data_IF_441191120828
#
_entry.id   IF_441191120828
#
_cell.length_a   1.000
_cell.length_b   1.000
_cell.length_c   1.000
_cell.angle_alpha   90.00
_cell.angle_beta   90.00
_cell.angle_gamma   90.00
#
_symmetry.space_group_name_H-M   'P 1'
#
loop_
_entity.id
_entity.type
_entity.pdbx_description
1 polymer ?
#
# COMPACT_ATOMS: atom_id res chain seq x y z
N UNK A 1 -3.73 53.76 -1.57
CA UNK A 1 -4.17 53.05 -2.72
C UNK A 1 -3.58 51.30 -2.37
N UNK A 2 -4.02 50.42 -1.09
CA UNK A 2 -3.90 49.69 -0.48
C UNK A 2 -3.73 48.44 -1.84
N UNK A 3 -3.02 47.25 -1.57
CA UNK A 3 -2.67 45.43 -2.26
C UNK A 3 -3.91 45.05 -2.31
N UNK A 4 -5.21 44.79 -3.47
CA UNK A 4 -5.87 43.78 -3.10
C UNK A 4 -5.34 42.62 -3.66
N UNK A 5 -6.09 41.86 -1.51
CA UNK A 5 -6.05 40.37 -1.22
C UNK A 5 -7.01 39.42 -3.13
N UNK A 6 -5.99 39.04 -3.56
CA UNK A 6 -6.84 37.82 -3.97
C UNK A 6 -6.67 36.52 -3.05
N UNK A 7 -8.56 36.68 -3.37
CA UNK A 7 -8.41 35.23 -2.63
C UNK A 7 -9.07 34.45 -3.51
N UNK A 8 -8.37 33.04 -3.33
CA UNK A 8 -8.45 32.08 -4.10
C UNK A 8 -9.36 31.02 -3.34
N UNK A 9 -10.59 31.26 -4.08
CA UNK A 9 -11.76 30.60 -3.80
C UNK A 9 -11.58 28.88 -4.24
N UNK A 10 -10.59 28.35 -4.21
CA UNK A 10 -10.46 26.47 -4.64
C UNK A 10 -11.75 25.86 -4.15
N UNK A 11 -12.98 25.90 -5.02
CA UNK A 11 -14.21 25.40 -4.58
C UNK A 11 -13.46 23.78 -5.09
N UNK A 12 -13.15 22.84 -3.80
CA UNK A 12 -13.17 21.80 -4.33
C UNK A 12 -13.95 20.98 -5.13
N UNK A 13 -13.89 20.24 -6.72
CA UNK A 13 -14.69 19.38 -7.32
C UNK A 13 -15.17 19.03 -6.66
N UNK A 14 -16.76 19.27 -6.88
CA UNK A 14 -17.74 18.36 -6.38
C UNK A 14 -17.70 16.82 -7.09
N UNK A 15 -17.77 16.20 -6.44
CA UNK A 15 -18.13 14.35 -6.72
C UNK A 15 -19.73 14.42 -6.48
N UNK A 16 -20.01 13.85 -8.00
CA UNK A 16 -21.96 13.23 -7.38
C UNK A 16 -21.95 12.42 -5.87
N UNK A 17 -23.31 13.28 -5.43
CA UNK A 17 -23.51 12.45 -4.07
C UNK A 17 -24.52 11.08 -4.24
N UNK A 18 -23.98 10.48 -5.53
CA UNK A 18 -24.42 9.31 -5.59
C UNK A 18 -23.12 8.63 -6.60
N UNK A 19 -22.38 8.04 -5.93
CA UNK A 19 -21.38 6.75 -6.20
C UNK A 19 -22.37 5.97 -7.42
N UNK A 20 -21.65 5.72 -8.50
CA UNK A 20 -21.74 5.15 -9.47
C UNK A 20 -22.03 3.48 -9.21
N UNK A 21 -23.32 2.63 -8.96
CA UNK A 21 -22.94 1.25 -8.56
C UNK A 21 -21.70 0.64 -8.65
N UNK A 22 -20.45 -0.02 -8.24
CA UNK A 22 -19.38 -0.61 -8.31
C UNK A 22 -18.84 -0.32 -9.41
N UNK A 23 -17.80 1.17 -9.75
CA UNK A 23 -17.19 1.00 -10.44
C UNK A 23 -15.41 0.46 -9.89
N UNK A 24 -15.99 -0.91 -10.52
CA UNK A 24 -14.35 -1.82 -10.12
C UNK A 24 -13.11 -1.19 -11.02
N UNK A 25 -12.31 -0.61 -10.56
CA UNK A 25 -10.86 0.14 -11.93
C UNK A 25 -10.39 -1.14 -12.48
N UNK A 26 -10.49 -2.08 -12.51
CA UNK A 26 -9.65 -3.51 -12.68
C UNK A 26 -10.49 -4.98 -12.98
N UNK A 27 -10.27 -5.48 -13.42
CA UNK A 27 -10.78 -6.86 -13.43
C UNK A 27 -9.66 -7.96 -13.00
N UNK A 28 -10.09 -9.13 -12.74
CA UNK A 28 -9.76 -10.35 -12.76
C UNK A 28 -8.44 -10.58 -13.82
N UNK A 29 -8.96 -10.42 -15.07
CA UNK A 29 -8.03 -10.77 -16.16
C UNK A 29 -6.79 -9.49 -16.40
N UNK A 30 -7.40 -8.64 -15.84
CA UNK A 30 -5.95 -7.35 -15.26
C UNK A 30 -4.92 -7.99 -15.05
N UNK A 31 -5.33 -8.36 -13.77
CA UNK A 31 -4.77 -8.91 -12.33
C UNK A 31 -3.89 -9.97 -13.00
N UNK A 32 -4.68 -10.81 -13.88
CA UNK A 32 -3.85 -12.38 -14.99
C UNK A 32 -2.81 -12.06 -15.67
N UNK A 33 -3.48 -10.85 -16.53
CA UNK A 33 -2.26 -10.32 -17.50
C UNK A 33 -1.24 -9.38 -16.74
N UNK A 34 -1.68 -9.05 -15.89
CA UNK A 34 -0.40 -8.12 -15.01
C UNK A 34 0.67 -9.23 -14.85
N UNK A 35 0.14 -10.26 -14.02
CA UNK A 35 0.93 -11.52 -13.38
C UNK A 35 1.92 -12.24 -14.45
N UNK A 36 0.84 -12.50 -15.38
CA UNK A 36 2.19 -12.90 -16.71
C UNK A 36 3.15 -11.95 -17.41
N UNK A 37 2.97 -11.08 -17.20
CA UNK A 37 3.94 -9.94 -17.73
C UNK A 37 4.68 -10.00 -16.68
N UNK A 38 4.97 -9.21 -15.17
CA UNK A 38 5.61 -9.87 -14.19
C UNK A 38 6.30 -10.78 -13.74
N UNK A 39 5.82 -11.92 -14.62
CA UNK A 39 6.20 -13.37 -13.66
C UNK A 39 8.06 -13.21 -13.91
N UNK A 40 8.65 -12.80 -14.72
CA UNK A 40 9.93 -12.74 -15.45
C UNK A 40 11.07 -12.46 -14.09
N UNK A 41 10.15 -11.19 -13.93
CA UNK A 41 11.00 -10.54 -12.62
C UNK A 41 10.56 -9.97 -11.20
N UNK A 42 9.58 -10.82 -10.73
CA UNK A 42 8.75 -11.16 -9.59
C UNK A 42 8.22 -12.25 -8.93
N UNK A 43 9.37 -13.17 -7.91
CA UNK A 43 8.76 -14.41 -7.81
C UNK A 43 7.65 -14.21 -6.98
N UNK A 44 6.89 -15.63 -7.01
CA UNK A 44 5.92 -15.77 -6.37
C UNK A 44 6.37 -15.65 -4.66
N UNK A 45 5.73 -15.09 -3.45
CA UNK A 45 6.02 -15.14 -2.47
C UNK A 45 5.43 -16.00 -1.61
N UNK A 46 6.04 -16.51 -0.58
CA UNK A 46 5.78 -17.41 0.46
C UNK A 46 4.36 -17.01 1.07
N UNK A 47 3.50 -18.03 1.39
CA UNK A 47 2.13 -17.69 1.99
C UNK A 47 2.22 -18.69 2.63
N UNK A 48 2.97 -18.95 4.18
CA UNK A 48 2.59 -19.76 5.07
C UNK A 48 1.99 -19.71 7.14
N UNK A 49 1.81 -21.12 7.23
CA UNK A 49 1.13 -20.93 8.52
C UNK A 49 1.87 -20.87 9.34
N UNK A 50 2.24 -20.41 10.98
CA UNK A 50 2.83 -20.56 12.04
C UNK A 50 2.27 -20.86 13.20
N UNK A 51 2.58 -22.42 13.38
CA UNK A 51 1.75 -23.03 14.37
C UNK A 51 2.30 -22.11 16.37
N UNK A 52 3.19 -21.32 16.34
CA UNK A 52 3.72 -20.44 17.21
C UNK A 52 2.80 -19.17 17.32
N UNK A 53 2.50 -18.72 16.50
CA UNK A 53 1.55 -17.81 15.93
C UNK A 53 0.29 -17.75 16.25
N UNK A 54 -0.28 -19.07 15.86
CA UNK A 54 -1.74 -19.23 15.71
C UNK A 54 -1.59 -19.54 17.34
N UNK A 55 -1.42 -20.20 18.05
CA UNK A 55 -1.15 -20.17 19.99
C UNK A 55 -1.45 -19.17 20.64
N UNK A 56 -0.40 -18.10 19.65
CA UNK A 56 -0.23 -16.49 20.49
C UNK A 56 -1.23 -15.74 20.45
N UNK A 57 -2.16 -15.90 19.04
CA UNK A 57 -3.23 -15.49 18.54
C UNK A 57 -4.89 -16.05 19.69
N UNK A 58 -4.72 -17.38 20.04
CA UNK A 58 -5.41 -18.56 20.38
C UNK A 58 -6.72 -17.82 19.60
N UNK A 59 -7.88 -18.66 20.76
CA UNK A 59 -9.43 -18.40 19.81
C UNK A 59 -9.58 -19.36 18.47
N UNK A 60 -8.96 -20.19 18.37
CA UNK A 60 -9.35 -20.85 17.37
C UNK A 60 -8.72 -20.81 15.87
N UNK A 61 -7.65 -19.40 15.98
CA UNK A 61 -7.24 -18.71 14.69
C UNK A 61 -6.46 -19.38 14.36
N UNK A 62 -6.45 -19.75 12.62
CA UNK A 62 -5.32 -20.35 12.07
C UNK A 62 -4.95 -19.54 11.31
N UNK A 63 -3.39 -18.65 11.37
CA UNK A 63 -3.16 -17.76 10.58
C UNK A 63 -1.83 -18.33 9.22
N UNK A 64 -2.40 -17.42 7.74
CA UNK A 64 -1.12 -17.40 7.05
C UNK A 64 -0.61 -16.35 6.46
N UNK A 65 0.50 -16.21 6.69
CA UNK A 65 1.21 -14.61 6.62
C UNK A 65 1.67 -14.92 4.90
N UNK A 66 1.41 -13.88 4.25
CA UNK A 66 1.95 -13.58 2.88
C UNK A 66 3.08 -12.45 2.96
N UNK A 67 4.29 -13.17 2.63
CA UNK A 67 5.75 -12.83 2.91
C UNK A 67 6.12 -11.65 1.77
N UNK A 68 5.36 -10.51 1.45
CA UNK A 68 5.97 -9.48 0.41
C UNK A 68 7.33 -8.77 1.15
N UNK A 69 7.41 -8.85 2.28
CA UNK A 69 8.73 -8.36 2.46
C UNK A 69 10.00 -8.98 2.39
N UNK A 70 9.86 -10.36 1.58
CA UNK A 70 10.80 -10.99 1.04
C UNK A 70 10.97 -10.62 -0.71
N UNK A 71 10.25 -10.14 -0.97
CA UNK A 71 10.85 -10.04 -2.42
C UNK A 71 11.86 -8.65 -2.80
N UNK A 72 12.86 -8.97 -3.86
CA UNK A 72 13.87 -8.28 -3.71
C UNK A 72 13.94 -6.43 -3.51
N UNK A 73 12.70 -6.11 -2.93
CA UNK A 73 13.01 -4.36 -2.80
C UNK A 73 12.12 -4.49 -1.38
N UNK A 74 11.96 -5.46 -0.64
CA UNK A 74 11.82 -6.03 0.63
C UNK A 74 10.27 -5.35 1.14
N UNK A 75 9.17 -5.25 0.01
CA UNK A 75 7.76 -4.56 -0.18
C UNK A 75 7.26 -5.40 -1.53
N UNK A 76 5.84 -5.47 -1.19
CA UNK A 76 4.77 -5.42 -2.63
C UNK A 76 5.01 -4.91 -3.90
N UNK A 77 5.34 -3.59 -3.46
CA UNK A 77 5.22 -2.42 -4.43
C UNK A 77 6.45 -2.58 -5.76
N UNK A 78 6.95 -3.84 -5.72
CA UNK A 78 7.92 -4.27 -6.71
C UNK A 78 6.90 -4.81 -7.73
N UNK A 79 5.78 -5.60 -7.21
CA UNK A 79 4.58 -5.96 -8.27
C UNK A 79 3.71 -5.09 -9.01
N UNK A 80 3.79 -3.83 -8.15
CA UNK A 80 3.01 -2.35 -8.85
C UNK A 80 3.95 -1.71 -10.21
N UNK A 81 5.47 -1.58 -9.74
CA UNK A 81 5.89 -0.73 -10.22
C UNK A 81 6.40 -1.53 -11.53
N UNK A 82 6.61 -2.79 -11.46
CA UNK A 82 6.82 -3.78 -13.01
C UNK A 82 5.51 -4.00 -13.60
N UNK A 83 4.63 -4.25 -12.77
CA UNK A 83 2.91 -4.19 -13.70
C UNK A 83 3.07 -3.19 -14.72
N UNK A 84 3.24 -1.46 -13.80
CA UNK A 84 3.27 0.07 -14.50
C UNK A 84 4.12 -0.45 -15.88
N UNK A 85 5.30 -0.47 -15.71
CA UNK A 85 6.52 -0.51 -16.33
C UNK A 85 6.55 -1.05 -17.99
N UNK A 86 6.31 -2.76 -17.19
CA UNK A 86 5.48 -3.66 -18.46
C UNK A 86 4.13 -3.10 -19.36
N UNK A 87 3.41 -2.23 -18.75
CA UNK A 87 2.26 -1.78 -20.00
C UNK A 87 2.45 -0.48 -20.18
N UNK A 88 3.42 0.24 -19.85
CA UNK A 88 3.83 1.44 -20.41
C UNK A 88 4.48 0.90 -21.90
N UNK A 89 3.97 1.69 -23.07
CA UNK A 89 4.22 2.15 -24.36
C UNK A 89 5.99 2.60 -24.35
N UNK A 90 6.82 1.97 -25.45
CA UNK A 90 8.11 2.40 -25.72
C UNK A 90 8.49 3.90 -25.33
N UNK A 91 7.32 4.88 -26.20
CA UNK A 91 7.57 5.85 -26.37
C UNK A 91 7.41 6.78 -24.62
N UNK A 92 6.48 5.94 -23.82
CA UNK A 92 6.51 6.49 -22.67
C UNK A 92 7.64 6.37 -21.57
N UNK A 93 8.06 4.96 -21.60
CA UNK A 93 9.22 4.49 -21.33
C UNK A 93 10.39 5.44 -21.70
N UNK A 94 10.39 6.02 -22.56
CA UNK A 94 11.68 6.77 -23.39
C UNK A 94 11.43 8.16 -22.47
N UNK A 95 10.35 8.50 -21.97
CA UNK A 95 10.13 9.90 -21.51
C UNK A 95 10.39 9.88 -19.94
N UNK A 96 10.84 8.35 -19.20
CA UNK A 96 10.90 8.35 -18.03
C UNK A 96 9.57 8.27 -17.29
N UNK A 97 9.93 8.13 -15.61
CA UNK A 97 9.08 8.21 -14.89
C UNK A 97 9.08 9.11 -13.65
N UNK A 98 7.77 9.68 -13.28
CA UNK A 98 8.27 10.32 -12.37
C UNK A 98 6.71 10.28 -11.32
N UNK A 99 7.52 9.60 -9.78
CA UNK A 99 6.97 9.74 -8.94
C UNK A 99 7.10 10.60 -7.51
N UNK A 100 6.05 10.78 -6.55
CA UNK A 100 5.95 10.64 -5.35
C UNK A 100 6.20 9.46 -4.47
N UNK A 101 7.01 9.63 -3.18
CA UNK A 101 6.70 8.47 -2.06
C UNK A 101 7.46 9.02 -1.38
N UNK A 102 7.22 8.22 -0.28
CA UNK A 102 8.09 8.06 1.51
C UNK A 102 8.88 6.86 0.97
N UNK A 103 8.87 5.85 0.37
CA UNK A 103 9.96 5.12 0.37
C UNK A 103 9.71 3.30 -1.03
N UNK A 104 8.91 2.59 -0.33
CA UNK A 104 8.46 1.35 -1.06
C UNK A 104 8.64 1.21 -2.36
N UNK A 105 7.58 2.17 -2.34
CA UNK A 105 6.90 2.87 -4.57
C UNK A 105 7.80 3.04 -5.24
N UNK A 106 8.87 4.25 -4.47
CA UNK A 106 10.71 4.52 -4.84
C UNK A 106 11.14 3.62 -5.35
N UNK A 107 11.39 2.55 -4.39
CA UNK A 107 12.60 1.56 -4.28
C UNK A 107 11.61 0.96 -5.28
N UNK A 108 10.46 0.35 -5.47
CA UNK A 108 10.43 -0.55 -6.74
C UNK A 108 10.30 0.13 -8.14
N UNK A 109 9.75 1.15 -8.16
CA UNK A 109 9.83 2.00 -9.28
C UNK A 109 11.66 1.73 -10.31
N UNK A 110 12.28 2.65 -9.24
CA UNK A 110 13.76 2.53 -9.10
C UNK A 110 14.13 1.11 -9.57
N UNK A 111 14.10 -0.28 -9.04
CA UNK A 111 14.53 -1.59 -9.29
C UNK A 111 13.79 -1.54 -10.84
N UNK A 112 12.75 -1.57 -11.05
CA UNK A 112 12.33 -1.42 -12.36
C UNK A 112 12.88 -0.73 -13.66
N UNK A 113 12.74 0.25 -13.07
CA UNK A 113 13.40 1.44 -13.82
C UNK A 113 15.05 0.92 -15.01
N UNK A 114 15.27 0.43 -13.39
CA UNK A 114 16.87 -0.06 -13.50
C UNK A 114 17.22 -1.70 -14.13
N UNK A 115 15.96 -2.05 -14.39
CA UNK A 115 15.42 -3.35 -15.40
C UNK A 115 15.66 -3.21 -16.69
N UNK A 116 14.96 -1.95 -17.21
CA UNK A 116 14.15 -1.93 -18.32
C UNK A 116 15.05 -0.67 -18.70
N UNK A 117 15.97 0.06 -18.26
CA UNK A 117 17.00 0.85 -18.87
C UNK A 117 15.79 2.40 -18.51
N UNK A 118 14.85 2.37 -18.19
CA UNK A 118 13.76 3.85 -17.88
C UNK A 118 14.05 4.29 -16.97
N UNK A 119 14.33 5.86 -17.43
CA UNK A 119 14.71 6.93 -16.26
C UNK A 119 13.51 7.12 -15.28
N UNK A 120 14.09 7.00 -14.19
CA UNK A 120 13.24 7.05 -12.45
C UNK A 120 13.44 8.67 -11.86
N UNK A 121 12.53 9.33 -12.04
CA UNK A 121 12.77 10.73 -10.86
C UNK A 121 12.08 10.28 -9.85
N UNK A 122 12.33 10.50 -8.85
CA UNK A 122 11.22 9.99 -7.13
C UNK A 122 11.97 11.35 -6.30
N UNK A 123 10.45 11.90 -6.51
CA UNK A 123 10.15 13.36 -5.43
C UNK A 123 9.41 12.60 -3.94
N UNK A 124 10.98 13.34 -3.04
CA UNK A 124 10.31 12.81 -1.35
C UNK A 124 10.15 14.09 -0.72
N UNK A 125 9.85 13.87 0.47
CA UNK A 125 9.78 15.21 1.59
C UNK A 125 10.78 15.55 2.12
N UNK A 126 10.68 16.52 2.42
CA UNK A 126 11.93 17.12 3.15
C UNK A 126 11.99 16.15 4.64
N UNK A 127 13.63 15.80 5.06
CA UNK A 127 13.76 14.81 6.19
C UNK A 127 13.33 13.56 6.15
N UNK A 128 12.78 13.10 4.91
CA UNK A 128 12.55 11.56 4.48
C UNK A 128 13.26 10.50 4.99
N UNK A 129 12.99 9.25 5.04
CA UNK A 129 14.04 8.36 5.42
C UNK A 129 15.03 7.81 4.77
N UNK A 130 16.52 8.12 5.53
CA UNK A 130 17.48 8.76 4.70
C UNK A 130 18.11 6.98 3.93
N UNK A 131 17.78 5.82 4.83
CA UNK A 131 17.99 4.56 4.35
C UNK A 131 17.20 4.32 2.91
N UNK A 132 15.97 4.65 3.05
CA UNK A 132 15.07 4.77 1.65
C UNK A 132 15.47 5.39 0.74
N UNK A 133 16.39 6.61 1.02
CA UNK A 133 16.62 7.73 -0.12
C UNK A 133 17.73 7.17 -0.65
N UNK A 134 18.97 6.26 0.21
CA UNK A 134 20.26 5.70 -0.37
C UNK A 134 19.55 4.60 -1.13
N UNK A 135 19.06 3.77 -0.50
CA UNK A 135 18.36 2.63 -1.75
C UNK A 135 17.64 3.10 -3.21
N UNK A 136 16.92 4.36 -3.01
CA UNK A 136 16.26 4.77 -4.58
C UNK A 136 17.71 5.26 -5.10
N UNK A 137 18.77 5.71 -4.84
CA UNK A 137 20.06 6.07 -5.48
C UNK A 137 20.81 4.88 -5.65
N UNK A 138 20.74 4.49 -4.77
CA UNK A 138 21.39 3.04 -5.52
C UNK A 138 21.01 2.15 -6.66
N UNK A 139 19.84 2.18 -6.31
CA UNK A 139 19.45 1.77 -8.03
C UNK A 139 19.32 2.65 -9.15
N UNK A 140 19.50 3.43 -9.07
CA UNK A 140 19.71 4.43 -9.99
C UNK A 140 18.59 5.23 -10.07
N UNK A 141 17.38 5.87 -9.55
CA UNK A 141 16.64 6.74 -9.29
C UNK A 141 17.55 8.47 -9.31
N UNK A 142 17.20 9.14 -9.81
CA UNK A 142 17.23 10.98 -9.62
C UNK A 142 16.07 11.13 -8.53
N UNK A 143 16.70 11.57 -7.29
CA UNK A 143 16.08 11.73 -6.17
C UNK A 143 15.87 13.46 -6.01
N UNK A 144 14.71 13.55 -5.64
CA UNK A 144 14.14 15.14 -5.58
C UNK A 144 14.00 15.21 -4.28
N UNK A 145 14.48 16.19 -3.09
CA UNK A 145 13.81 16.25 -2.02
C UNK A 145 13.34 17.55 -1.68
N UNK A 146 11.99 17.56 -1.81
CA UNK A 146 10.98 18.70 -1.88
C UNK A 146 9.71 18.69 -1.17
N UNK A 147 9.30 19.69 -0.48
CA UNK A 147 7.86 20.08 -0.25
C UNK A 147 7.87 19.11 1.36
N UNK A 148 6.70 19.34 2.45
CA UNK A 148 7.22 19.07 3.94
C UNK A 148 6.48 17.52 3.99
N UNK A 149 5.64 17.17 2.84
CA UNK A 149 4.96 15.96 3.34
C UNK A 149 4.83 15.03 1.63
N UNK A 150 4.15 13.89 1.99
CA UNK A 150 3.66 13.57 0.52
C UNK A 150 3.01 14.25 -0.30
N UNK A 151 2.14 14.89 0.12
CA UNK A 151 1.01 15.53 -0.84
C UNK A 151 1.72 17.07 -1.44
N UNK A 152 2.90 17.50 -0.81
CA UNK A 152 3.67 18.71 -1.67
C UNK A 152 4.85 17.85 -2.54
N UNK A 153 4.79 16.91 -2.31
CA UNK A 153 6.02 16.13 -2.93
C UNK A 153 5.31 15.38 -4.19
N UNK A 154 4.09 15.14 -4.70
CA UNK A 154 2.99 14.86 -5.46
C UNK A 154 2.74 16.10 -6.41
N UNK A 155 2.86 17.44 -5.65
CA UNK A 155 2.54 17.82 -6.57
C UNK A 155 3.80 18.93 -7.04
N UNK A 156 5.18 18.76 -6.31
CA UNK A 156 6.37 18.84 -7.13
C UNK A 156 6.70 17.68 -8.73
N UNK A 157 6.13 16.16 -8.32
CA UNK A 157 6.15 15.20 -9.19
C UNK A 157 5.14 15.81 -10.16
N UNK A 158 4.07 16.39 -10.45
CA UNK A 158 2.75 16.73 -11.14
C UNK A 158 3.81 18.07 -12.01
N UNK A 159 4.43 18.90 -11.50
CA UNK A 159 5.46 20.04 -12.04
C UNK A 159 5.76 19.52 -13.38
N UNK A 160 6.93 18.73 -12.65
CA UNK A 160 7.83 17.87 -13.51
C UNK A 160 7.48 17.02 -14.48
N UNK A 161 6.15 16.60 -14.35
CA UNK A 161 5.71 15.35 -15.44
C UNK A 161 5.35 16.63 -16.46
N UNK A 162 4.93 17.72 -16.13
CA UNK A 162 3.93 19.07 -17.04
C UNK A 162 5.33 19.69 -18.32
N UNK A 163 6.56 19.55 -17.07
CA UNK A 163 7.79 20.22 -17.52
C UNK A 163 8.23 19.49 -18.51
N UNK A 164 8.75 18.43 -17.76
CA UNK A 164 9.24 17.23 -19.22
C UNK A 164 8.54 16.05 -20.12
N UNK A 165 7.22 15.96 -19.45
CA UNK A 165 5.86 14.98 -20.54
C UNK A 165 6.80 14.09 -20.42
N UNK A 166 7.30 13.16 -18.74
CA UNK A 166 6.99 11.99 -18.66
C UNK A 166 6.06 11.33 -18.03
N UNK A 167 6.21 9.92 -17.66
CA UNK A 167 4.52 9.53 -17.27
C UNK A 167 4.72 10.36 -15.41
N UNK A 168 3.71 10.10 -14.66
CA UNK A 168 3.64 10.50 -13.73
C UNK A 168 2.53 8.75 -12.76
N UNK A 169 3.75 8.00 -12.53
CA UNK A 169 3.77 6.67 -11.72
C UNK A 169 2.94 7.17 -10.12
N UNK A 170 1.45 7.44 -10.23
CA UNK A 170 0.57 7.66 -8.99
C UNK A 170 0.96 6.61 -8.39
N UNK A 171 1.42 6.43 -6.76
CA UNK A 171 1.01 5.10 -5.99
C UNK A 171 -0.14 4.12 -5.92
N UNK A 172 -0.98 4.42 -6.30
CA UNK A 172 -2.67 4.06 -5.86
C UNK A 172 -3.46 4.46 -7.20
N UNK A 173 -3.60 5.96 -8.24
CA UNK A 173 -4.52 6.22 -8.70
C UNK A 173 -4.03 5.79 -10.45
N UNK A 174 -4.19 4.40 -10.63
CA UNK A 174 -3.15 3.35 -11.19
C UNK A 174 -3.91 2.15 -11.85
N UNK A 175 -4.43 2.06 -12.49
CA UNK A 175 -5.03 0.52 -12.93
C UNK A 175 -4.09 -0.34 -13.08
N UNK A 176 -2.60 -0.35 -13.51
CA UNK A 176 -1.64 -1.35 -13.57
C UNK A 176 -1.13 -1.25 -12.98
N UNK A 177 -0.70 -0.20 -11.44
CA UNK A 177 -0.59 -0.25 -10.21
C UNK A 177 -1.48 -1.35 -9.34
N UNK A 178 -2.88 -1.18 -9.27
CA UNK A 178 -3.76 -2.09 -8.47
C UNK A 178 -4.02 -3.41 -8.97
N UNK A 179 -3.71 -3.54 -10.10
CA UNK A 179 -3.91 -4.80 -10.62
C UNK A 179 -2.08 -5.29 -10.68
N UNK A 180 -1.18 -4.74 -10.91
CA UNK A 180 -0.03 -5.37 -9.88
C UNK A 180 0.03 -5.56 -8.44
N UNK A 181 -0.90 -5.03 -7.47
CA UNK A 181 -0.90 -5.44 -6.14
C UNK A 181 -1.61 -6.42 -6.00
N UNK A 182 -2.55 -6.74 -6.87
CA UNK A 182 -3.69 -7.65 -6.85
C UNK A 182 -2.98 -9.45 -7.56
N UNK A 183 -1.75 -9.41 -7.82
CA UNK A 183 -1.51 -10.47 -7.76
C UNK A 183 -1.07 -11.11 -7.03
N UNK A 184 -0.39 -10.37 -5.95
CA UNK A 184 0.17 -11.16 -4.51
C UNK A 184 -1.44 -12.00 -3.73
N UNK A 185 -2.43 -11.60 -4.38
CA UNK A 185 -3.66 -12.15 -3.61
C UNK A 185 -4.26 -13.20 -4.79
N UNK A 186 -3.55 -13.02 -5.99
CA UNK A 186 -4.09 -14.23 -6.87
C UNK A 186 -3.35 -15.90 -6.62
N UNK A 187 -1.81 -15.17 -6.03
CA UNK A 187 -1.19 -15.84 -5.68
C UNK A 187 -1.70 -16.89 -4.37
N UNK A 188 -2.17 -15.80 -3.17
CA UNK A 188 -3.13 -15.94 -2.08
C UNK A 188 -4.19 -17.05 -2.17
N UNK A 189 -4.97 -17.04 -3.28
CA UNK A 189 -6.18 -17.54 -3.38
C UNK A 189 -6.00 -19.30 -4.04
N UNK A 190 -4.48 -19.00 -4.49
CA UNK A 190 -4.40 -20.36 -5.35
C UNK A 190 -3.43 -20.98 -3.93
N UNK A 191 -2.59 -20.44 -3.04
CA UNK A 191 -1.93 -21.13 -2.49
C UNK A 191 -2.49 -21.44 -0.56
N UNK A 192 -3.35 -21.37 -0.50
CA UNK A 192 -4.38 -21.64 0.24
C UNK A 192 -6.47 -21.16 0.10
N UNK A 193 -6.57 -22.05 -0.67
CA UNK A 193 -8.41 -22.05 -1.12
C UNK A 193 -9.47 -22.09 -0.45
N UNK A 194 -8.62 -22.32 0.92
CA UNK A 194 -9.51 -22.34 2.12
C UNK A 194 -9.71 -21.53 3.10
N UNK A 195 -9.08 -20.19 3.16
CA UNK A 195 -9.47 -19.22 3.75
C UNK A 195 -10.99 -18.83 3.95
N UNK A 196 -11.37 -18.19 4.93
CA UNK A 196 -12.45 -17.45 5.20
C UNK A 196 -12.63 -16.02 5.05
N UNK A 197 -11.39 -15.28 5.97
CA UNK A 197 -10.81 -13.98 5.41
C UNK A 197 -9.10 -13.56 5.32
N UNK A 198 -9.40 -12.94 4.72
CA UNK A 198 -8.28 -11.75 4.67
C UNK A 198 -8.34 -10.36 4.74
N UNK A 199 -6.94 -9.78 6.26
CA UNK A 199 -6.64 -8.83 6.85
C UNK A 199 -5.35 -7.94 6.23
N UNK A 200 -6.14 -7.05 5.79
CA UNK A 200 -5.08 -6.11 4.81
C UNK A 200 -4.89 -4.68 5.59
N UNK A 201 -3.77 -4.18 5.21
CA UNK A 201 -3.14 -2.91 5.87
C UNK A 201 -3.35 -1.93 4.23
N UNK A 202 -4.26 -0.53 4.72
CA UNK A 202 -4.50 0.19 3.71
C UNK A 202 -4.07 1.53 4.06
N UNK A 203 -3.47 1.97 3.28
CA UNK A 203 -2.65 3.42 2.85
C UNK A 203 -3.68 3.88 1.99
N UNK A 204 -3.27 3.82 0.56
CA UNK A 204 -4.16 4.73 -0.46
C UNK A 204 -5.13 3.12 -1.44
N UNK A 205 -5.23 2.36 -0.91
CA UNK A 205 -6.25 0.93 -0.84
C UNK A 205 -5.67 -0.28 -1.70
N UNK A 206 -4.86 0.25 -2.86
CA UNK A 206 -4.27 -0.21 -4.34
C UNK A 206 -4.29 -1.89 -3.77
N UNK A 207 -3.80 -2.20 -2.75
CA UNK A 207 -3.78 -3.77 -1.86
C UNK A 207 -5.08 -4.22 -2.00
N UNK A 208 -5.66 -3.66 -1.34
CA UNK A 208 -7.31 -3.66 -0.83
C UNK A 208 -8.42 -4.15 -2.52
N UNK A 209 -8.08 -3.68 -3.12
CA UNK A 209 -8.68 -3.59 -4.23
C UNK A 209 -8.35 -4.45 -5.09
N UNK A 210 -7.40 -5.02 -4.94
CA UNK A 210 -6.53 -5.92 -6.26
C UNK A 210 -7.25 -7.32 -4.92
N UNK A 211 -6.94 -7.38 -4.16
CA UNK A 211 -7.58 -8.53 -3.29
C UNK A 211 -8.67 -8.56 -3.58
N UNK A 212 -9.92 -8.09 -3.15
CA UNK A 212 -11.23 -8.17 -2.92
C UNK A 212 -11.64 -8.17 -5.00
N UNK A 213 -11.01 -7.45 -5.78
CA UNK A 213 -10.96 -7.91 -7.11
C UNK A 213 -11.02 -9.72 -7.12
N UNK A 214 -10.17 -10.49 -6.60
CA UNK A 214 -9.57 -11.50 -6.74
C UNK A 214 -10.72 -12.37 -6.33
N UNK A 215 -10.75 -12.01 -4.56
CA UNK A 215 -11.63 -13.05 -3.52
C UNK A 215 -13.05 -12.99 -4.63
N UNK A 216 -13.35 -11.66 -4.93
CA UNK A 216 -14.81 -11.75 -5.78
C UNK A 216 -15.12 -12.67 -6.31
N UNK A 217 -13.82 -13.06 -7.46
CA UNK A 217 -14.23 -13.48 -8.32
C UNK A 217 -14.21 -15.23 -8.11
N UNK A 218 -13.07 -15.39 -7.68
CA UNK A 218 -12.16 -16.78 -7.45
C UNK A 218 -12.97 -17.65 -6.49
N UNK A 219 -13.24 -16.95 -4.96
CA UNK A 219 -13.43 -16.95 -3.56
C UNK A 219 -14.03 -16.26 -2.78
N UNK A 220 -15.53 -16.30 -3.52
CA UNK A 220 -16.88 -14.91 -2.72
C UNK A 220 -16.91 -15.04 -1.18
N UNK A 221 -16.66 -16.69 -0.71
CA UNK A 221 -16.76 -16.34 0.65
C UNK A 221 -16.09 -15.71 1.42
N UNK A 222 -14.50 -15.59 0.85
CA UNK A 222 -13.87 -14.74 1.90
C UNK A 222 -13.94 -13.49 2.37
N UNK A 223 -14.17 -13.14 3.16
CA UNK A 223 -14.36 -11.38 3.36
C UNK A 223 -13.11 -10.42 4.08
N UNK A 224 -12.78 -9.42 2.78
CA UNK A 224 -11.62 -8.75 3.43
C UNK A 224 -11.87 -7.87 4.34
N UNK A 225 -10.98 -7.73 5.08
CA UNK A 225 -11.01 -6.56 6.05
C UNK A 225 -10.36 -5.66 6.20
N UNK A 226 -10.06 -4.35 6.17
CA UNK A 226 -9.09 -3.47 5.93
C UNK A 226 -9.03 -2.98 7.49
N UNK A 227 -7.50 -2.50 7.25
CA UNK A 227 -7.02 -1.81 9.03
C UNK A 227 -5.66 -0.88 8.29
N UNK A 228 -5.96 0.43 9.11
CA UNK A 228 -5.63 1.55 9.24
C UNK A 228 -4.73 2.13 10.36
N UNK A 229 -3.80 2.31 10.11
CA UNK A 229 -3.20 3.37 11.13
C UNK A 229 -4.19 4.37 11.64
N UNK A 230 -4.70 4.74 13.24
CA UNK A 230 -5.34 5.34 14.19
C UNK A 230 -4.78 6.92 13.47
N UNK A 231 -3.67 7.11 13.53
CA UNK A 231 -2.98 8.69 13.48
C UNK A 231 -2.77 9.10 11.80
N UNK A 232 -3.30 8.10 11.20
CA UNK A 232 -3.60 8.50 9.33
C UNK A 232 -4.75 7.95 8.78
N UNK A 233 -5.81 7.92 9.58
CA UNK A 233 -7.38 7.55 9.31
C UNK A 233 -8.06 7.92 7.87
N UNK A 234 -7.88 8.71 7.13
CA UNK A 234 -8.29 9.62 6.16
C UNK A 234 -9.35 8.57 5.24
N UNK A 235 -8.78 7.24 4.81
CA UNK A 235 -9.76 6.54 4.32
C UNK A 235 -10.69 5.44 5.13
N UNK A 236 -10.42 5.19 6.28
CA UNK A 236 -11.15 4.57 6.93
C UNK A 236 -12.41 5.78 7.13
N UNK A 237 -11.96 7.06 7.54
CA UNK A 237 -12.97 7.77 7.86
C UNK A 237 -14.07 8.24 6.71
N UNK A 238 -13.58 8.07 5.63
CA UNK A 238 -13.93 8.56 4.43
C UNK A 238 -15.19 6.88 4.45
N UNK A 239 -14.74 5.78 4.07
CA UNK A 239 -15.62 4.77 3.91
C UNK A 239 -16.84 4.40 5.31
N UNK A 240 -16.39 5.02 6.05
CA UNK A 240 -17.57 4.99 7.85
C UNK A 240 -18.41 6.31 7.38
N UNK A 241 -18.45 7.30 6.33
CA UNK A 241 -18.83 8.28 6.48
C UNK A 241 -19.71 8.12 4.86
N UNK A 242 -19.09 7.07 3.69
CA UNK A 242 -19.74 6.84 2.77
C UNK A 242 -19.33 8.37 1.75
N UNK A 243 -18.41 8.90 1.99
CA UNK A 243 -18.01 9.75 1.39
C UNK A 243 -16.47 10.18 1.73
N UNK A 244 -15.95 10.67 0.20
CA UNK A 244 -14.35 10.83 0.28
C UNK A 244 -14.04 11.99 1.12
N UNK A 245 -12.89 11.40 1.37
CA UNK A 245 -12.11 12.88 2.67
C UNK A 245 -10.69 12.88 2.01
N UNK A 246 -10.72 14.39 2.42
CA UNK A 246 -8.92 14.73 2.43
C UNK A 246 -9.06 15.84 4.24
N UNK A 247 -8.26 15.07 4.71
CA UNK A 247 -7.70 15.73 5.56
C UNK A 247 -6.71 17.23 5.84
N UNK A 248 -6.81 18.41 6.73
CA UNK A 248 -5.64 19.08 6.97
C UNK A 248 -4.64 18.29 7.83
N UNK A 249 -5.26 17.93 8.68
CA UNK A 249 -4.10 17.29 9.59
C UNK A 249 -3.01 16.45 9.23
N UNK A 250 -1.85 16.52 9.71
CA UNK A 250 -0.82 15.88 8.86
C UNK A 250 -1.15 14.33 9.33
N UNK A 251 -0.54 12.95 8.31
CA UNK A 251 -0.62 11.89 9.34
C UNK A 251 0.45 11.54 9.53
N UNK A 252 0.01 10.98 10.97
CA UNK A 252 1.59 11.39 12.12
C UNK A 252 1.48 9.20 12.60
N UNK A 253 2.00 8.65 12.33
CA UNK A 253 2.02 7.25 12.21
C UNK A 253 3.95 6.85 11.87
N UNK A 254 4.36 5.81 12.80
CA UNK A 254 5.39 5.38 12.20
C UNK A 254 5.41 4.31 10.97
N UNK A 255 4.01 3.95 11.10
CA UNK A 255 3.76 2.97 9.43
C UNK A 255 3.74 3.90 8.44
N UNK A 256 4.82 4.57 7.95
CA UNK A 256 4.93 5.34 7.31
C UNK A 256 4.69 4.99 5.73
N UNK A 257 4.50 3.89 5.37
CA UNK A 257 3.99 3.44 4.12
C UNK A 257 2.28 3.11 4.05
N UNK A 258 1.65 3.88 5.33
CA UNK A 258 0.33 4.13 5.63
C UNK A 258 -0.28 5.78 5.59
N UNK A 259 0.51 6.70 6.25
CA UNK A 259 0.57 7.53 6.06
C UNK A 259 0.46 8.87 4.98
N UNK A 260 -1.15 8.61 4.87
CA UNK A 260 -1.90 9.26 3.53
C UNK A 260 -2.95 9.78 4.21
N UNK A 261 -3.62 11.24 3.65
CA UNK A 261 -4.56 12.52 3.91
C UNK A 261 -5.76 12.18 3.27
N UNK A 262 -5.34 11.21 2.37
CA UNK A 262 -6.44 11.68 1.13
C UNK A 262 -7.28 10.17 0.83
N UNK A 263 -8.57 9.67 0.11
CA UNK A 263 -8.92 9.29 -0.08
C UNK A 263 -8.83 9.46 -1.79
N UNK A 264 -8.81 8.39 -2.34
CA UNK A 264 -8.21 8.14 -3.93
C UNK A 264 -9.38 7.56 -4.73
N UNK A 265 -9.46 8.23 -5.93
CA UNK A 265 -10.92 8.38 -6.60
C UNK A 265 -11.00 6.90 -7.21
N UNK A 266 -9.98 5.99 -7.73
CA UNK A 266 -9.99 4.92 -8.27
C UNK A 266 -9.87 3.69 -7.20
N UNK A 267 -9.43 3.79 -5.94
CA UNK A 267 -9.64 3.01 -4.95
C UNK A 267 -10.94 3.16 -3.74
N UNK A 268 -11.24 4.31 -3.54
CA UNK A 268 -12.58 4.74 -2.82
C UNK A 268 -13.38 4.08 -3.25
N UNK A 269 -14.15 3.93 -4.16
CA UNK A 269 -15.19 3.31 -4.18
C UNK A 269 -15.73 1.88 -4.40
N UNK A 270 -14.35 1.46 -4.61
CA UNK A 270 -14.20 -0.06 -4.85
C UNK A 270 -14.01 -0.68 -3.03
N UNK A 271 -13.15 0.40 -2.39
CA UNK A 271 -12.90 0.18 -1.00
C UNK A 271 -14.56 0.02 0.12
N UNK A 272 -15.58 1.02 -0.76
CA UNK A 272 -17.15 1.05 -0.08
C UNK A 272 -17.59 -0.10 -0.54
N UNK A 273 -17.51 -0.22 -1.33
CA UNK A 273 -18.45 -1.83 -2.05
C UNK A 273 -18.11 -2.95 -1.59
N UNK A 274 -16.58 -3.34 -1.60
CA UNK A 274 -16.33 -4.90 -1.01
C UNK A 274 -15.76 -5.18 -0.11
N UNK A 275 -15.98 -4.15 1.05
CA UNK A 275 -15.10 -4.63 1.97
C UNK A 275 -16.18 -4.92 3.06
N UNK A 276 -15.98 -6.03 3.79
CA UNK A 276 -16.41 -6.70 4.88
C UNK A 276 -16.51 -5.26 6.02
N UNK A 277 -15.38 -5.04 6.59
CA UNK A 277 -15.47 -3.99 7.28
C UNK A 277 -13.68 -2.90 7.37
N UNK A 278 -13.84 -2.28 8.09
CA UNK A 278 -12.29 -1.25 7.58
C UNK A 278 -11.97 -0.82 9.07
N UNK A 279 -11.65 -1.26 10.34
CA UNK A 279 -10.96 -0.68 11.33
C UNK A 279 -9.63 0.09 11.16
N UNK A 280 -9.18 0.77 12.70
CA UNK A 280 -7.88 1.72 12.69
C UNK A 280 -7.34 1.17 13.87
N UNK A 281 -5.73 0.98 13.85
CA UNK A 281 -5.04 0.34 14.76
C UNK A 281 -4.09 1.56 15.47
N UNK A 282 -4.08 1.37 16.73
CA UNK A 282 -2.91 2.57 17.19
C UNK A 282 -1.65 2.02 16.80
N UNK A 283 -0.46 2.78 16.58
CA UNK A 283 1.11 2.75 16.52
C UNK A 283 1.81 1.86 17.53
N UNK A 284 1.41 1.82 18.85
CA UNK A 284 1.25 0.70 19.72
C UNK A 284 0.72 -0.93 19.80
N UNK A 285 -0.37 -0.72 19.13
CA UNK A 285 -0.67 -2.00 18.14
C UNK A 285 0.11 -2.33 16.95
N UNK A 286 0.53 -1.54 16.56
CA UNK A 286 1.11 -1.83 15.34
C UNK A 286 2.62 -2.43 15.67
N UNK A 287 2.80 -1.64 16.29
CA UNK A 287 4.24 -1.94 17.30
C UNK A 287 4.09 -3.46 18.31
N UNK A 288 3.19 -3.59 18.62
CA UNK A 288 2.85 -4.86 19.64
C UNK A 288 3.16 -6.34 18.80
N UNK A 289 2.06 -6.00 17.69
CA UNK A 289 2.29 -7.06 16.28
C UNK A 289 3.41 -7.59 15.85
N UNK A 290 4.18 -5.97 15.29
CA UNK A 290 5.60 -6.33 15.09
C UNK A 290 6.71 -7.00 15.68
N UNK A 291 6.44 -6.71 17.24
CA UNK A 291 7.30 -7.73 17.88
C UNK A 291 6.78 -9.35 18.01
N UNK A 292 5.44 -9.50 17.91
CA UNK A 292 4.92 -10.69 17.94
C UNK A 292 4.98 -11.20 16.45
N UNK A 293 5.57 -10.88 15.42
CA UNK A 293 5.91 -11.48 14.18
C UNK A 293 7.69 -11.85 14.16
N UNK A 294 8.31 -10.65 14.98
CA UNK A 294 9.74 -11.07 15.00
C UNK A 294 10.01 -12.27 16.05
N UNK A 295 9.44 -12.03 17.18
CA UNK A 295 9.45 -13.78 18.01
C UNK A 295 8.64 -15.09 18.12
N UNK A 296 7.64 -15.14 16.48
CA UNK A 296 6.77 -16.12 16.38
C UNK A 296 7.37 -16.76 14.87
N UNK A 297 7.36 -15.46 14.02
CA UNK A 297 7.93 -15.91 13.18
C UNK A 297 9.28 -15.79 12.17
N UNK A 298 10.31 -15.40 13.18
CA UNK A 298 11.38 -14.46 13.10
C UNK A 298 11.58 -13.82 11.78
N UNK A 299 11.02 -13.00 11.48
CA UNK A 299 10.69 -12.10 10.46
C UNK A 299 10.31 -10.52 10.74
N UNK A 300 11.78 -9.61 9.92
CA UNK A 300 11.84 -8.55 9.76
C UNK A 300 10.92 -8.03 8.93
N UNK A 301 10.04 -7.21 9.91
CA UNK A 301 8.48 -6.27 8.80
C UNK A 301 9.00 -4.43 9.50
N UNK A 302 7.73 -3.93 8.82
CA UNK A 302 7.93 -2.21 8.92
C UNK A 302 6.70 -2.34 9.06
N UNK A 303 6.84 -0.99 10.40
CA UNK A 303 5.55 -0.38 10.90
C UNK A 303 3.99 -1.09 9.96
N UNK A 304 4.07 -0.36 8.52
CA UNK A 304 2.93 -1.06 7.66
C UNK A 304 2.57 -2.49 7.32
N UNK A 305 4.17 -3.28 7.42
CA UNK A 305 3.79 -4.75 7.03
C UNK A 305 3.18 -5.23 8.01
N UNK A 306 3.00 -4.58 9.54
CA UNK A 306 2.93 -5.04 10.69
C UNK A 306 1.23 -5.04 11.29
N UNK A 307 0.73 -3.84 10.02
CA UNK A 307 -0.65 -3.64 10.86
C UNK A 307 -1.68 -4.40 10.27
N UNK A 308 -1.51 -5.44 9.44
CA UNK A 308 -2.73 -6.41 9.08
C UNK A 308 -2.47 -7.36 10.33
N UNK A 309 -1.58 -8.01 10.72
CA UNK A 309 -2.06 -8.93 12.17
C UNK A 309 -2.23 -7.92 12.96
N UNK A 310 -1.52 -6.54 13.34
CA UNK A 310 -2.35 -5.69 14.60
C UNK A 310 -3.98 -5.54 14.36
N UNK A 311 -4.13 -5.47 13.01
CA UNK A 311 -5.91 -5.74 12.99
C UNK A 311 -6.35 -6.73 12.90
N UNK A 312 -5.87 -8.22 12.55
CA UNK A 312 -6.03 -9.45 13.41
C UNK A 312 -6.23 -9.85 14.73
N UNK A 313 -5.38 -9.21 15.47
CA UNK A 313 -5.60 -9.17 16.86
C UNK A 313 -6.81 -7.72 17.63
N UNK A 314 -7.15 -6.59 16.91
CA UNK A 314 -8.24 -6.39 17.32
C UNK A 314 -9.27 -6.98 16.87
N UNK A 315 -9.39 -7.85 15.74
CA UNK A 315 -10.65 -8.43 15.53
C UNK A 315 -10.75 -10.01 15.90
N UNK A 316 -9.94 -10.01 17.01
CA UNK A 316 -9.40 -12.24 17.01
C UNK A 316 -10.87 -12.62 17.49
N UNK A 317 -11.95 -11.75 18.28
CA UNK A 317 -12.94 -12.41 18.73
C UNK A 317 -13.94 -12.62 17.38
N UNK A 318 -14.05 -11.65 16.93
CA UNK A 318 -15.09 -12.09 15.43
C UNK A 318 -14.62 -13.29 14.94
N UNK A 319 -13.30 -13.27 14.20
CA UNK A 319 -12.57 -14.18 13.49
C UNK A 319 -12.39 -15.46 14.23
N UNK A 320 -12.66 -15.62 15.42
CA UNK A 320 -12.70 -16.50 15.98
C UNK A 320 -12.97 -17.94 15.19
N UNK A 321 -12.41 -19.56 15.00
CA UNK A 321 -12.20 -20.42 14.47
C UNK A 321 -11.90 -20.38 12.76
N UNK A 322 -11.43 -19.52 12.63
CA UNK A 322 -11.36 -19.04 11.01
C UNK A 322 -10.00 -18.99 10.75
N UNK A 323 -9.76 -19.48 9.16
CA UNK A 323 -8.62 -19.43 8.36
C UNK A 323 -8.51 -18.17 7.91
N UNK A 324 -7.38 -17.00 8.32
CA UNK A 324 -7.12 -15.83 8.15
C UNK A 324 -5.92 -16.04 7.23
N UNK A 325 -5.65 -15.00 6.36
CA UNK A 325 -4.55 -14.69 5.59
C UNK A 325 -4.49 -13.23 5.93
N UNK A 326 -3.13 -13.09 6.41
CA UNK A 326 -2.48 -12.01 7.04
C UNK A 326 -1.87 -11.23 5.58
N UNK A 327 -1.35 -9.71 4.99
CA UNK A 327 -0.09 -9.45 4.51
C UNK A 327 0.45 -9.10 4.96
N UNK A 328 2.31 -9.38 5.08
CA UNK A 328 3.19 -8.80 5.77
C UNK A 328 3.29 -7.66 4.36
N UNK A 329 3.59 -6.53 4.16
CA UNK A 329 3.61 -5.84 3.22
C UNK A 329 4.76 -5.61 2.58
N UNK A 330 5.54 -5.09 3.73
CA UNK A 330 7.26 -5.18 3.59
C UNK A 330 7.86 -4.72 5.24
N UNK A 331 9.45 -4.63 4.86
CA UNK A 331 10.18 -5.27 6.00
C UNK A 331 11.35 -3.70 5.77
N UNK A 332 11.38 -2.86 4.99
CA UNK A 332 11.99 -1.95 4.95
C UNK A 332 11.52 -0.74 6.28
N UNK A 333 12.14 -1.45 7.65
CA UNK A 333 11.93 -0.45 8.49
C UNK A 333 13.23 0.23 8.94
N UNK A 334 13.96 1.22 9.52
CA UNK A 334 14.84 1.97 9.84
C UNK A 334 15.69 1.45 11.27
N UNK A 335 16.67 1.17 11.35
CA UNK A 335 17.48 0.85 12.42
C UNK A 335 16.92 1.55 13.67
N UNK A 336 16.44 3.02 13.48
CA UNK A 336 16.25 3.58 14.75
C UNK A 336 14.57 3.47 15.22
N UNK A 337 13.81 3.45 14.57
CA UNK A 337 12.37 2.88 14.55
C UNK A 337 12.43 1.29 15.12
N UNK A 338 13.05 0.85 14.55
CA UNK A 338 13.32 -0.88 15.12
C UNK A 338 13.76 -1.20 16.25
N UNK A 339 15.04 -0.07 16.93
CA UNK A 339 15.17 -0.17 18.35
C UNK A 339 14.01 0.53 19.36
N UNK A 340 13.05 1.34 18.61
CA UNK A 340 12.27 2.02 19.75
C UNK A 340 11.00 1.21 19.92
N UNK A 341 10.41 0.44 18.66
CA UNK A 341 10.07 -0.96 18.91
C UNK A 341 10.22 -1.90 19.73
N UNK A 342 11.51 -2.09 19.72
CA UNK A 342 11.88 -3.84 20.22
C UNK A 342 12.01 -3.27 21.84
N UNK A 343 12.48 -1.56 22.30
CA UNK A 343 12.89 -1.23 23.54
C UNK A 343 11.43 -0.53 24.01
N UNK A 344 10.18 -1.18 23.38
CA UNK A 344 8.85 -0.56 23.95
C UNK A 344 8.82 0.62 24.10
N UNK A 345 9.53 1.53 23.34
CA UNK A 345 9.34 3.19 23.79
C UNK A 345 8.15 3.76 22.21
N UNK A 346 7.62 2.50 21.78
CA UNK A 346 6.54 2.84 20.95
C UNK A 346 5.50 1.77 21.19
#
# INVERSE_FOLDING_TARGET
MGPGLLTFTSTPPMIPDTLPRSVWPITLDDIAAARDRIRPFVPVSPFRGYPVLDAALGNDIRVWLKHENFNPTGAFKIRNAFSLLTALSDEERRRGIVAATRGNHGLGLAYAGKTFGVPVTICVPLGNNPEKNEGMRALGARLIEEGKDYDESLAVSERIVREAGAYLAHSTNNAHIIAGAGTMSLEIAEQEPNLDALVIAVGGGSQAVGAMTVMRAMRPHVRVYAVQAAGASATHDGWHARAPRVTATPATTFADGLATRSTYELTFPALCDGLADFITVTDAQIAHALRLLLRTTHTLVEGAGATGLAGLLALKERLAGQRVGVVVSGGNIDDQTLRRVVNREI
#
